data_IF_152729609336
#
_entry.id   IF_152729609336
#
_cell.length_a   1.000
_cell.length_b   1.000
_cell.length_c   1.000
_cell.angle_alpha   90.00
_cell.angle_beta   90.00
_cell.angle_gamma   90.00
#
_symmetry.space_group_name_H-M   'P 1'
#
loop_
_entity.id
_entity.type
_entity.pdbx_description
1 polymer ?
#
# COMPACT_ATOMS: atom_id res chain seq x y z
N UNK A 1 -6.70 -33.27 -19.82
CA UNK A 1 -6.18 -33.01 -18.74
C UNK A 1 -4.69 -33.26 -17.94
N UNK A 2 -3.58 -32.49 -18.79
CA UNK A 2 -2.44 -32.00 -18.18
C UNK A 2 -2.49 -31.08 -17.49
N UNK A 3 -2.92 -30.67 -17.66
CA UNK A 3 -2.32 -28.68 -16.91
C UNK A 3 -2.72 -28.44 -15.35
N UNK A 4 -4.14 -29.35 -14.86
CA UNK A 4 -3.99 -28.90 -13.37
C UNK A 4 -3.27 -29.44 -12.47
N UNK A 5 -2.31 -30.59 -12.88
CA UNK A 5 -1.64 -31.52 -12.36
C UNK A 5 -0.08 -30.75 -12.25
N UNK A 6 0.17 -29.77 -13.73
CA UNK A 6 1.31 -29.30 -13.61
C UNK A 6 1.11 -27.80 -12.87
N UNK A 7 0.00 -27.28 -12.52
CA UNK A 7 -0.22 -26.55 -12.44
C UNK A 7 -0.02 -26.49 -10.46
N UNK A 8 -0.85 -27.59 -10.22
CA UNK A 8 -0.28 -27.58 -8.68
C UNK A 8 1.24 -28.20 -8.40
N UNK A 9 1.87 -28.41 -9.22
CA UNK A 9 3.46 -29.28 -8.94
C UNK A 9 4.23 -27.43 -9.14
N UNK A 10 3.33 -26.88 -9.65
CA UNK A 10 4.54 -25.10 -9.50
C UNK A 10 4.12 -24.97 -8.17
N UNK A 11 2.79 -24.60 -7.84
CA UNK A 11 2.16 -24.30 -6.93
C UNK A 11 3.05 -24.42 -5.17
N UNK A 12 2.94 -26.13 -5.35
CA UNK A 12 3.70 -26.67 -4.48
C UNK A 12 5.19 -26.12 -4.35
N UNK A 13 5.78 -25.55 -5.52
CA UNK A 13 7.28 -24.92 -5.70
C UNK A 13 7.30 -23.81 -5.21
N UNK A 14 6.32 -22.77 -5.34
CA UNK A 14 6.76 -21.35 -5.06
C UNK A 14 7.79 -20.86 -4.32
N UNK A 15 8.51 -19.67 -4.74
CA UNK A 15 9.82 -19.29 -3.40
C UNK A 15 9.68 -18.75 -2.18
N UNK A 16 8.02 -18.00 -2.24
CA UNK A 16 7.49 -17.59 -0.67
C UNK A 16 6.92 -18.46 0.51
N UNK A 17 6.90 -19.81 -0.50
CA UNK A 17 7.11 -20.84 0.89
C UNK A 17 7.97 -21.09 1.43
N UNK A 18 9.42 -20.65 1.13
CA UNK A 18 10.40 -20.55 1.93
C UNK A 18 11.06 -19.12 2.57
N UNK A 19 9.99 -18.35 2.38
CA UNK A 19 9.84 -16.84 3.29
C UNK A 19 9.51 -17.42 4.71
N UNK A 20 10.87 -16.68 5.22
CA UNK A 20 10.14 -17.25 6.85
C UNK A 20 9.29 -16.27 7.39
N UNK A 21 8.32 -17.12 8.25
CA UNK A 21 7.09 -16.36 8.54
C UNK A 21 7.65 -15.99 10.54
N UNK A 22 7.25 -15.32 11.08
CA UNK A 22 7.09 -15.01 12.46
C UNK A 22 6.63 -16.57 13.01
N UNK A 23 6.79 -17.33 14.11
CA UNK A 23 6.38 -18.62 14.30
C UNK A 23 4.74 -18.60 15.10
N UNK A 24 4.77 -17.45 15.50
CA UNK A 24 3.05 -16.97 15.82
C UNK A 24 2.70 -16.46 14.41
N UNK A 25 2.79 -16.48 13.59
CA UNK A 25 1.87 -15.37 12.37
C UNK A 25 0.62 -16.03 12.05
N UNK A 26 -0.62 -14.98 12.54
CA UNK A 26 -1.55 -14.97 12.28
C UNK A 26 -2.09 -15.45 11.08
N UNK A 27 -1.25 -15.26 9.83
CA UNK A 27 -1.64 -15.66 8.41
C UNK A 27 -0.30 -16.80 7.90
N UNK A 28 -0.77 -17.23 7.17
CA UNK A 28 -0.16 -18.02 6.01
C UNK A 28 0.24 -17.42 4.60
N UNK A 29 0.85 -17.28 3.60
CA UNK A 29 1.13 -17.18 2.84
C UNK A 29 0.60 -18.25 1.26
N UNK A 30 0.07 -17.94 1.05
CA UNK A 30 -0.95 -18.91 -0.20
C UNK A 30 -1.71 -18.29 -1.53
N UNK A 31 -1.84 -18.85 -2.69
CA UNK A 31 -2.26 -18.49 -4.06
C UNK A 31 -3.13 -17.37 -3.88
N UNK A 32 -3.27 -16.36 -4.55
CA UNK A 32 -4.42 -15.44 -4.59
C UNK A 32 -4.85 -15.50 -5.68
N UNK A 33 -6.19 -15.42 -6.20
CA UNK A 33 -6.61 -15.75 -7.72
C UNK A 33 -6.40 -14.38 -8.38
N UNK A 34 -5.23 -14.59 -9.56
CA UNK A 34 -4.92 -13.22 -10.25
C UNK A 34 -4.22 -12.29 -9.72
N UNK A 35 -3.92 -12.58 -8.65
CA UNK A 35 -2.69 -11.29 -7.75
C UNK A 35 -1.26 -11.87 -7.32
N UNK A 36 -1.07 -13.37 -7.67
CA UNK A 36 0.04 -14.24 -7.28
C UNK A 36 -0.17 -14.70 -5.75
N UNK A 37 0.69 -14.21 -5.05
CA UNK A 37 0.33 -15.00 -3.85
C UNK A 37 0.27 -13.87 -2.59
N UNK A 38 -0.32 -13.63 -1.00
CA UNK A 38 -1.18 -13.37 -0.82
C UNK A 38 -0.82 -13.95 0.78
N UNK A 39 -1.27 -12.74 1.24
CA UNK A 39 -1.65 -13.13 3.32
C UNK A 39 -2.63 -13.45 3.25
N UNK A 40 -3.30 -14.60 3.79
CA UNK A 40 -4.64 -14.97 4.35
C UNK A 40 -4.17 -15.53 5.96
N UNK A 41 -5.54 -15.05 6.65
CA UNK A 41 -5.47 -15.48 8.27
C UNK A 41 -5.46 -16.57 8.28
N UNK A 42 -4.77 -17.52 9.33
CA UNK A 42 -4.92 -18.63 9.73
C UNK A 42 -6.04 -19.22 10.62
N UNK A 43 -6.14 -17.66 11.26
CA UNK A 43 -7.92 -18.04 12.95
C UNK A 43 -7.99 -17.01 12.15
N UNK A 44 -9.43 -16.74 13.20
CA UNK A 44 -9.92 -14.86 13.46
C UNK A 44 -8.66 -14.27 13.98
N UNK A 45 -8.58 -12.65 13.42
CA UNK A 45 -7.81 -12.08 13.76
C UNK A 45 -9.07 -10.54 14.30
N UNK A 46 -8.53 -10.17 15.21
CA UNK A 46 -9.46 -9.03 16.20
C UNK A 46 -9.00 -7.58 15.80
N UNK A 47 -10.11 -7.12 15.74
CA UNK A 47 -9.58 -5.35 15.63
C UNK A 47 -8.63 -5.07 16.45
N UNK A 48 -7.76 -3.95 15.98
CA UNK A 48 -6.35 -3.24 16.39
C UNK A 48 -5.72 -4.42 16.78
N UNK A 49 -5.46 -5.81 16.99
CA UNK A 49 -4.42 -7.23 16.97
C UNK A 49 -3.42 -6.37 15.92
N UNK A 50 -2.43 -6.66 16.50
CA UNK A 50 -1.43 -7.05 15.58
C UNK A 50 -0.73 -7.82 14.90
N UNK A 51 -0.71 -8.04 13.43
CA UNK A 51 -0.48 -9.02 12.64
C UNK A 51 0.52 -9.25 12.12
N UNK A 52 1.27 -8.49 11.86
CA UNK A 52 3.01 -8.42 11.53
C UNK A 52 3.39 -7.31 12.00
N UNK A 53 4.82 -7.50 12.90
CA UNK A 53 5.78 -6.54 13.40
C UNK A 53 7.10 -6.99 12.15
N UNK A 54 7.71 -5.58 11.56
CA UNK A 54 8.87 -5.93 10.69
C UNK A 54 9.72 -4.79 10.69
N UNK A 55 11.57 -5.54 11.31
CA UNK A 55 12.34 -4.21 10.82
C UNK A 55 12.76 -4.21 9.59
N UNK A 56 12.90 -3.07 9.25
CA UNK A 56 13.54 -3.07 7.45
C UNK A 56 15.14 -3.93 7.59
N UNK A 57 15.12 -4.11 6.36
CA UNK A 57 16.22 -5.49 5.90
C UNK A 57 17.21 -3.80 6.42
N UNK A 58 17.15 -2.98 5.35
CA UNK A 58 17.74 -1.88 5.19
C UNK A 58 16.97 -0.30 4.60
N UNK A 59 17.78 1.01 4.79
CA UNK A 59 16.66 2.03 4.36
C UNK A 59 17.59 2.12 3.57
N UNK A 60 16.65 3.13 2.68
CA UNK A 60 17.11 4.10 1.16
C UNK A 60 16.63 5.52 1.48
N UNK A 61 17.43 6.91 0.74
CA UNK A 61 16.63 7.93 0.99
C UNK A 61 15.27 7.73 0.18
N UNK A 62 14.15 8.27 0.23
CA UNK A 62 13.42 8.66 -0.55
C UNK A 62 13.51 10.04 -1.43
N UNK A 63 13.20 9.92 -2.43
CA UNK A 63 13.58 10.66 -3.88
C UNK A 63 12.24 11.42 -3.95
N UNK A 64 11.80 12.75 -3.54
CA UNK A 64 10.12 12.85 -4.06
C UNK A 64 10.92 13.85 -5.44
N UNK A 65 9.38 13.36 -6.78
CA UNK A 65 9.84 14.05 -7.78
C UNK A 65 10.02 15.46 -8.17
N UNK A 66 10.49 16.07 -9.17
CA UNK A 66 11.19 15.66 -10.14
C UNK A 66 12.27 15.06 -10.07
N UNK A 67 12.84 13.36 -10.83
CA UNK A 67 13.72 12.79 -10.32
C UNK A 67 15.03 13.38 -11.30
N UNK A 68 15.63 13.99 -10.58
CA UNK A 68 16.87 14.17 -10.97
C UNK A 68 18.14 13.27 -11.39
N UNK A 69 18.86 13.44 -12.32
CA UNK A 69 19.92 12.15 -12.63
C UNK A 69 20.44 12.02 -11.38
N UNK A 70 20.69 12.66 -10.24
CA UNK A 70 22.06 12.71 -9.35
C UNK A 70 21.28 11.69 -8.16
N UNK A 71 19.86 11.75 -8.00
CA UNK A 71 18.71 11.32 -7.24
C UNK A 71 19.14 9.66 -7.89
N UNK A 72 19.17 9.11 -9.01
CA UNK A 72 18.89 7.58 -9.43
C UNK A 72 20.29 7.30 -9.32
N UNK A 73 21.49 7.48 -9.45
CA UNK A 73 22.93 7.69 -9.11
C UNK A 73 23.09 7.29 -7.37
N UNK A 74 22.40 7.98 -6.76
CA UNK A 74 22.33 7.85 -5.00
C UNK A 74 21.65 6.89 -4.66
N UNK A 75 20.22 7.01 -5.23
CA UNK A 75 19.67 5.67 -5.17
C UNK A 75 20.23 3.88 -5.24
N UNK A 76 20.78 3.91 -6.29
CA UNK A 76 21.39 2.90 -6.97
C UNK A 76 22.48 2.72 -5.97
N UNK A 77 23.58 3.38 -5.30
CA UNK A 77 24.17 3.44 -4.65
C UNK A 77 23.94 2.89 -3.04
N UNK A 78 22.96 3.88 -2.69
CA UNK A 78 22.14 3.36 -1.13
C UNK A 78 21.74 2.13 -1.44
N UNK A 79 21.13 1.34 -2.54
CA UNK A 79 20.83 -0.06 -2.67
C UNK A 79 21.94 -0.59 -2.72
N UNK A 80 22.95 -0.76 -3.15
CA UNK A 80 23.69 -1.87 -3.09
C UNK A 80 24.47 -1.33 -1.70
N UNK A 81 24.89 -0.61 -1.22
CA UNK A 81 25.23 -0.40 0.03
C UNK A 81 24.20 -1.32 1.51
N UNK A 82 23.13 -1.01 1.11
CA UNK A 82 22.41 -2.12 1.31
C UNK A 82 21.90 -3.32 1.38
N UNK A 83 22.28 -3.94 0.23
CA UNK A 83 22.50 -5.00 -0.36
C UNK A 83 24.16 -5.88 0.75
N UNK A 84 25.15 -4.91 0.60
CA UNK A 84 26.06 -5.27 0.73
C UNK A 84 25.96 -5.82 2.37
N UNK A 85 25.40 -5.51 2.78
CA UNK A 85 24.77 -5.28 4.97
C UNK A 85 24.24 -6.59 4.86
N UNK A 86 23.72 -7.06 3.80
CA UNK A 86 22.66 -8.20 3.95
C UNK A 86 23.51 -9.83 4.64
N UNK A 87 22.34 -10.33 5.69
CA UNK A 87 23.40 -11.68 6.17
C UNK A 87 22.96 -12.50 4.07
N UNK A 88 23.81 -13.72 4.61
CA UNK A 88 23.61 -14.43 3.77
C UNK A 88 21.94 -15.17 3.41
N UNK A 89 21.06 -15.09 4.70
CA UNK A 89 20.00 -16.08 5.08
C UNK A 89 18.75 -14.27 4.63
N UNK A 90 19.26 -13.00 4.69
CA UNK A 90 18.40 -12.09 4.49
C UNK A 90 18.52 -11.93 2.77
N UNK A 91 19.42 -11.95 2.18
CA UNK A 91 19.73 -12.29 1.04
C UNK A 91 19.31 -13.15 0.12
N UNK A 92 19.28 -14.39 0.39
CA UNK A 92 18.21 -15.49 0.03
C UNK A 92 16.85 -14.88 0.09
N UNK A 93 15.97 -14.72 1.28
CA UNK A 93 14.59 -14.12 1.61
C UNK A 93 14.35 -13.32 0.57
N UNK A 94 15.29 -11.99 0.79
CA UNK A 94 15.12 -10.77 -0.47
C UNK A 94 14.80 -11.20 -2.30
N UNK A 95 15.61 -12.56 -2.34
CA UNK A 95 15.60 -12.97 -3.68
C UNK A 95 14.68 -13.58 -4.13
N UNK A 96 13.47 -13.89 -2.81
CA UNK A 96 12.50 -14.61 -3.20
C UNK A 96 11.16 -13.67 -3.70
N UNK A 97 11.31 -12.61 -3.67
CA UNK A 97 10.84 -11.14 -3.74
C UNK A 97 10.48 -10.78 -4.94
N UNK A 98 9.24 -11.03 -5.48
CA UNK A 98 8.67 -11.02 -6.77
C UNK A 98 7.49 -9.24 -6.81
N UNK A 99 7.63 -8.55 -8.21
CA UNK A 99 7.10 -7.74 -8.49
C UNK A 99 5.35 -8.12 -8.68
N UNK A 100 4.37 -7.84 -8.96
CA UNK A 100 2.79 -8.01 -8.90
C UNK A 100 3.17 -9.02 -9.82
N UNK A 101 1.66 -10.30 -9.54
CA UNK A 101 1.34 -11.83 -10.27
C UNK A 101 2.72 -12.66 -10.25
N UNK A 102 3.57 -12.32 -9.34
CA UNK A 102 5.11 -13.12 -9.60
C UNK A 102 5.87 -13.18 -10.32
N UNK A 103 5.90 -11.90 -11.19
CA UNK A 103 7.46 -11.38 -11.92
C UNK A 103 9.03 -11.75 -11.22
N UNK A 104 9.53 -11.64 -11.75
CA UNK A 104 11.07 -11.55 -10.91
C UNK A 104 11.22 -10.07 -11.13
N UNK A 105 11.80 -9.24 -10.63
CA UNK A 105 12.49 -7.88 -10.91
C UNK A 105 13.81 -8.04 -11.32
N UNK A 106 13.78 -6.95 -12.66
CA UNK A 106 15.02 -6.94 -13.49
C UNK A 106 15.96 -6.35 -13.06
N UNK A 107 16.35 -5.80 -12.28
CA UNK A 107 16.75 -5.54 -11.48
C UNK A 107 16.80 -5.01 -9.37
N UNK A 108 17.94 -4.32 -9.08
CA UNK A 108 17.64 -4.37 -7.12
C UNK A 108 16.73 -3.10 -7.39
N UNK A 109 17.14 -1.88 -8.32
CA UNK A 109 15.93 -0.85 -7.88
C UNK A 109 14.42 -0.79 -8.05
N UNK A 110 14.12 -2.19 -9.34
CA UNK A 110 12.56 -1.99 -9.18
C UNK A 110 11.93 -2.56 -8.19
N UNK A 111 12.94 -3.40 -6.90
CA UNK A 111 12.00 -3.73 -5.31
C UNK A 111 11.86 -2.89 -4.76
N UNK A 112 12.09 -1.58 -5.22
CA UNK A 112 11.83 -0.31 -4.15
C UNK A 112 10.02 -0.49 -4.28
N UNK A 113 9.47 -1.24 -5.27
CA UNK A 113 7.58 -1.22 -5.31
C UNK A 113 7.22 -1.97 -3.82
N UNK A 114 8.24 -2.87 -3.72
CA UNK A 114 8.06 -3.32 -2.08
C UNK A 114 8.91 -2.74 -0.51
N UNK A 115 8.95 -1.40 -1.09
CA UNK A 115 9.45 -0.50 -0.41
C UNK A 115 8.24 0.12 0.77
N UNK A 116 8.41 0.54 2.12
CA UNK A 116 7.48 0.92 2.96
C UNK A 116 8.15 2.64 2.83
N UNK A 117 7.50 3.50 3.44
CA UNK A 117 8.18 4.30 3.78
C UNK A 117 8.72 4.59 5.11
N UNK A 118 9.51 4.98 6.18
CA UNK A 118 9.91 5.42 7.24
C UNK A 118 9.78 6.68 7.44
N UNK A 119 8.86 7.00 8.93
CA UNK A 119 9.55 7.87 9.48
C UNK A 119 11.17 8.90 9.04
N UNK A 120 11.23 10.16 9.22
CA UNK A 120 12.13 10.87 9.04
C UNK A 120 13.09 10.93 10.62
N UNK A 121 13.82 10.55 10.47
CA UNK A 121 14.74 10.61 11.59
C UNK A 121 15.38 11.70 12.00
N UNK A 122 15.57 12.57 10.86
CA UNK A 122 16.19 14.15 11.18
C UNK A 122 14.96 14.88 10.82
N UNK A 123 13.88 14.58 10.66
CA UNK A 123 12.38 15.32 10.34
C UNK A 123 12.51 15.92 8.52
N UNK A 124 13.61 15.59 7.94
CA UNK A 124 14.12 16.64 6.22
C UNK A 124 14.10 15.73 5.59
N UNK A 125 14.26 13.71 5.50
CA UNK A 125 14.40 13.22 4.85
C UNK A 125 13.55 11.77 4.81
N UNK A 126 12.41 11.64 4.23
CA UNK A 126 11.78 10.43 4.68
C UNK A 126 12.92 9.30 4.05
N UNK A 127 12.44 8.30 4.44
CA UNK A 127 13.64 7.38 4.29
C UNK A 127 12.35 6.16 3.57
N UNK A 128 13.17 5.02 2.81
CA UNK A 128 12.49 3.97 2.77
C UNK A 128 13.01 2.64 3.04
N UNK A 129 11.88 1.99 3.61
CA UNK A 129 13.18 0.50 4.48
C UNK A 129 12.30 -0.57 3.35
N UNK A 130 12.99 -1.37 2.90
CA UNK A 130 12.78 -2.88 2.19
C UNK A 130 12.37 -3.93 3.17
N UNK A 131 10.94 -3.87 3.49
CA UNK A 131 10.18 -5.10 4.17
C UNK A 131 9.84 -6.53 3.39
N UNK A 132 10.73 -7.77 3.60
CA UNK A 132 10.05 -8.98 2.85
C UNK A 132 8.71 -9.27 2.86
N UNK A 133 8.21 -9.59 4.63
CA UNK A 133 6.78 -9.58 4.62
C UNK A 133 5.80 -8.97 4.46
N UNK A 134 6.05 -7.41 4.79
CA UNK A 134 4.79 -6.69 4.42
C UNK A 134 4.44 -6.15 3.61
N UNK A 135 5.43 -6.46 2.13
CA UNK A 135 5.36 -6.42 0.81
C UNK A 135 4.49 -7.94 0.17
N UNK A 136 4.07 -8.46 1.17
CA UNK A 136 3.16 -9.45 0.43
C UNK A 136 1.52 -9.35 0.72
N UNK A 137 1.58 -8.25 1.45
CA UNK A 137 0.24 -8.34 1.57
C UNK A 137 -0.62 -7.25 0.42
N UNK A 138 -1.73 -7.53 0.03
CA UNK A 138 -2.10 -6.94 -1.11
C UNK A 138 -2.92 -5.79 -1.13
N UNK A 139 -3.63 -4.97 -2.71
CA UNK A 139 -3.95 -4.05 -2.53
C UNK A 139 -5.40 -4.09 -2.03
N UNK A 140 -6.04 -3.55 -1.45
CA UNK A 140 -7.95 -3.27 -1.36
C UNK A 140 -7.91 -1.97 -1.01
N UNK A 141 -8.52 -1.31 -1.73
CA UNK A 141 -9.62 -0.17 -1.37
C UNK A 141 -10.59 0.41 -0.44
N UNK A 142 -11.29 -0.73 0.31
CA UNK A 142 -11.79 -1.28 1.43
C UNK A 142 -10.53 -2.69 2.19
N UNK A 143 -9.59 -1.73 2.54
CA UNK A 143 -8.74 -2.99 3.49
C UNK A 143 -9.67 -3.34 4.77
N UNK A 144 -8.59 -4.86 5.34
CA UNK A 144 -9.03 -4.76 6.83
C UNK A 144 -8.06 -4.73 7.55
N UNK A 145 -6.32 -4.24 7.24
CA UNK A 145 -5.39 -3.76 7.88
C UNK A 145 -4.57 -2.77 7.94
N UNK A 146 -3.90 -1.79 8.42
CA UNK A 146 -3.01 -0.67 8.05
C UNK A 146 -2.00 -1.24 8.62
N UNK A 147 -1.01 -0.21 8.11
CA UNK A 147 0.16 0.07 8.16
C UNK A 147 0.25 1.13 9.53
N UNK A 148 1.18 0.84 10.40
CA UNK A 148 1.43 2.04 11.57
C UNK A 148 2.65 2.27 11.64
N UNK A 149 3.52 3.09 11.08
CA UNK A 149 4.85 3.97 11.87
C UNK A 149 4.97 3.39 13.37
N UNK A 150 5.76 2.64 13.75
CA UNK A 150 6.22 2.79 15.43
C UNK A 150 6.05 3.67 15.73
N UNK A 151 5.52 4.22 16.99
CA UNK A 151 5.90 5.17 17.88
C UNK A 151 7.84 5.16 18.30
N UNK A 152 8.12 6.58 18.56
CA UNK A 152 9.19 7.21 18.41
C UNK A 152 10.73 6.77 18.79
N UNK A 153 10.62 5.30 19.33
CA UNK A 153 11.90 4.35 19.61
C UNK A 153 11.91 3.16 18.75
N UNK A 154 10.92 2.59 18.13
CA UNK A 154 11.00 1.37 17.07
C UNK A 154 10.85 1.81 15.89
N UNK A 155 12.21 0.84 15.10
CA UNK A 155 12.81 0.91 13.50
C UNK A 155 11.90 0.18 13.14
N UNK A 156 10.43 -0.27 13.25
CA UNK A 156 9.92 -1.44 12.79
C UNK A 156 8.67 -0.86 12.22
N UNK A 157 8.16 -1.71 10.95
CA UNK A 157 7.08 -1.42 10.55
C UNK A 157 5.87 -2.67 11.39
N UNK A 158 4.25 -2.22 12.02
CA UNK A 158 4.05 -2.74 12.07
C UNK A 158 2.48 -2.69 11.15
N UNK A 159 2.10 -3.98 11.40
CA UNK A 159 0.53 -4.40 10.69
C UNK A 159 -0.24 -4.23 11.37
N UNK A 160 -1.40 -3.98 11.28
CA UNK A 160 -2.53 -3.67 12.28
C UNK A 160 -3.76 -3.81 11.82
N UNK A 161 -4.50 -5.05 12.36
CA UNK A 161 -6.16 -5.38 11.85
C UNK A 161 -6.86 -3.65 12.13
N UNK A 162 -7.74 -3.37 10.97
CA UNK A 162 -8.61 -1.94 10.91
C UNK A 162 -10.31 -2.54 11.20
N UNK A 163 -10.41 -4.11 11.36
CA UNK A 163 -11.51 -4.23 11.39
C UNK A 163 -11.20 -6.10 12.19
N UNK A 164 -12.54 -6.80 12.66
CA UNK A 164 -12.34 -8.22 12.39
C UNK A 164 -12.44 -9.07 11.20
N UNK A 165 -11.11 -10.01 11.37
CA UNK A 165 -10.82 -11.00 10.13
C UNK A 165 -10.98 -12.27 10.11
N UNK A 166 -11.74 -12.62 8.82
CA UNK A 166 -12.51 -14.31 9.62
C UNK A 166 -11.28 -15.04 9.00
N UNK A 167 -11.05 -16.08 9.70
CA UNK A 167 -10.34 -17.14 9.43
C UNK A 167 -10.48 -17.88 7.43
N UNK A 168 -8.94 -17.65 6.83
CA UNK A 168 -9.09 -17.70 5.89
C UNK A 168 -9.64 -16.60 4.71
N UNK A 169 -9.71 -15.46 5.36
CA UNK A 169 -9.87 -14.32 4.70
C UNK A 169 -8.45 -13.30 4.18
N UNK A 170 -8.45 -12.83 2.66
CA UNK A 170 -7.20 -12.42 2.59
C UNK A 170 -6.81 -11.13 3.48
N UNK A 171 -5.70 -10.98 3.77
CA UNK A 171 -5.04 -9.76 4.94
C UNK A 171 -4.70 -8.52 3.79
N UNK A 172 -5.41 -7.36 3.84
CA UNK A 172 -5.17 -6.72 2.59
C UNK A 172 -4.80 -5.04 3.46
N UNK A 173 -4.48 -4.18 2.57
CA UNK A 173 -3.77 -2.77 2.62
C UNK A 173 -4.26 -1.76 1.38
N UNK A 174 -4.44 -0.70 1.84
CA UNK A 174 -4.42 0.60 0.93
C UNK A 174 -2.37 0.70 0.87
N UNK A 175 -2.36 0.71 -1.02
CA UNK A 175 -1.09 1.55 -0.83
C UNK A 175 -0.85 2.44 -1.13
N UNK A 176 -2.03 3.28 -1.13
CA UNK A 176 -1.82 4.57 -1.62
C UNK A 176 -2.69 5.29 -0.84
N UNK A 177 -2.52 6.28 0.00
CA UNK A 177 -3.43 6.70 1.43
C UNK A 177 -4.41 8.20 0.69
N UNK A 178 -3.70 8.65 -0.60
CA UNK A 178 -5.15 9.51 -0.77
C UNK A 178 -5.99 8.79 -1.81
N UNK A 179 -5.97 7.68 -1.66
CA UNK A 179 -7.01 6.98 -2.70
C UNK A 179 -8.71 6.85 -1.41
N UNK A 180 -8.11 7.43 -0.73
CA UNK A 180 -9.50 7.44 0.40
C UNK A 180 -11.07 8.47 -0.33
N UNK A 181 -10.12 9.33 -1.07
CA UNK A 181 -11.12 10.63 -1.70
C UNK A 181 -11.55 9.98 -3.01
N UNK A 182 -10.95 9.24 -3.56
CA UNK A 182 -10.94 8.80 -4.83
C UNK A 182 -11.88 7.95 -5.88
N UNK A 183 -13.15 8.34 -6.73
CA UNK A 183 -13.78 7.30 -7.31
C UNK A 183 -13.14 6.29 -8.15
N UNK A 184 -13.75 5.13 -8.13
CA UNK A 184 -13.39 3.61 -8.44
C UNK A 184 -12.23 3.99 -10.30
N UNK A 185 -13.20 5.01 -10.74
CA UNK A 185 -12.08 5.34 -12.08
C UNK A 185 -11.15 5.92 -11.80
N UNK A 186 -10.86 7.17 -10.62
CA UNK A 186 -9.58 7.94 -10.77
C UNK A 186 -8.43 6.79 -9.68
N UNK A 187 -9.01 5.94 -9.33
CA UNK A 187 -8.37 4.88 -7.78
C UNK A 187 -7.97 4.08 -8.88
N UNK A 188 -8.27 3.71 -10.31
CA UNK A 188 -7.81 2.79 -11.09
C UNK A 188 -6.86 3.23 -12.69
N UNK A 189 -6.75 4.61 -12.31
CA UNK A 189 -5.95 5.28 -12.89
C UNK A 189 -4.80 5.82 -12.03
N UNK A 190 -4.90 5.77 -10.91
CA UNK A 190 -4.07 6.21 -9.80
C UNK A 190 -2.92 4.80 -9.90
N UNK A 191 -3.82 3.54 -9.60
CA UNK A 191 -3.30 2.17 -10.16
C UNK A 191 -2.61 1.69 -11.02
N UNK A 192 -1.70 2.35 -11.50
CA UNK A 192 -1.18 2.12 -13.18
C UNK A 192 -0.86 0.64 -13.36
N UNK A 193 -0.02 0.02 -12.67
CA UNK A 193 0.44 -1.48 -12.37
C UNK A 193 -0.75 -2.13 -12.30
N UNK A 194 -1.59 -1.95 -11.63
CA UNK A 194 -2.54 -3.03 -10.86
C UNK A 194 -4.06 -2.95 -10.85
N UNK A 195 -4.94 -3.38 -11.38
CA UNK A 195 -6.36 -3.72 -11.43
C UNK A 195 -6.98 -4.08 -10.28
N UNK A 196 -7.81 -3.17 -9.41
CA UNK A 196 -8.12 -3.61 -8.15
C UNK A 196 -9.63 -4.61 -8.34
N UNK A 197 -9.98 -5.08 -7.76
CA UNK A 197 -11.13 -6.05 -7.61
C UNK A 197 -11.78 -6.07 -6.09
N UNK A 198 -11.65 -5.42 -5.49
CA UNK A 198 -12.44 -5.63 -4.05
C UNK A 198 -13.38 -4.79 -4.63
N UNK A 199 -14.79 -5.25 -3.38
CA UNK A 199 -16.03 -4.81 -3.63
C UNK A 199 -16.17 -3.34 -3.68
N UNK A 200 -15.35 -2.31 -3.40
CA UNK A 200 -15.56 -0.98 -3.56
C UNK A 200 -15.15 -0.97 -5.10
N UNK A 201 -14.09 -1.33 -5.88
CA UNK A 201 -13.91 -1.71 -7.90
C UNK A 201 -14.39 -2.60 -8.23
N UNK A 202 -15.86 -3.17 -7.81
CA UNK A 202 -16.57 -4.10 -9.19
C UNK A 202 -17.59 -2.99 -9.64
N UNK A 203 -17.41 -3.49 -11.14
CA UNK A 203 -17.86 -2.15 -11.76
C UNK A 203 -19.41 -2.15 -11.41
N UNK A 204 -20.61 -1.69 -11.43
CA UNK A 204 -22.22 -1.72 -11.56
C UNK A 204 -22.66 -2.71 -10.16
N UNK A 205 -22.06 -2.68 -9.05
CA UNK A 205 -22.43 -3.31 -7.92
C UNK A 205 -23.04 -2.11 -6.80
N UNK A 206 -24.18 -2.07 -6.01
CA UNK A 206 -24.88 -0.99 -5.01
C UNK A 206 -23.05 -0.42 -4.90
N UNK A 207 -22.97 -1.78 -4.11
CA UNK A 207 -21.79 -0.99 -2.61
C UNK A 207 -20.76 -0.63 -3.99
N UNK A 208 -20.11 -0.16 -4.83
CA UNK A 208 -19.26 0.43 -5.51
C UNK A 208 -20.03 1.68 -5.74
N UNK A 209 -21.33 2.03 -6.26
CA UNK A 209 -21.97 3.12 -6.49
C UNK A 209 -22.05 4.02 -5.14
N UNK A 210 -22.39 3.35 -3.76
CA UNK A 210 -22.43 3.73 -2.84
C UNK A 210 -21.17 4.08 -2.53
N UNK A 211 -20.22 3.44 -2.61
CA UNK A 211 -18.43 3.81 -2.40
C UNK A 211 -18.28 5.11 -3.37
N UNK A 212 -18.31 5.42 -4.27
CA UNK A 212 -18.25 6.30 -5.06
C UNK A 212 -18.97 7.80 -4.19
N UNK A 213 -19.68 7.27 -4.26
CA UNK A 213 -20.74 8.38 -3.74
C UNK A 213 -20.23 8.88 -2.24
N UNK A 214 -20.09 7.89 -1.30
CA UNK A 214 -19.72 8.32 -0.32
C UNK A 214 -18.14 8.91 -0.08
N UNK A 215 -17.40 8.85 -0.97
CA UNK A 215 -15.94 9.53 -1.75
C UNK A 215 -16.01 10.76 -2.19
N UNK A 216 -16.89 10.84 -3.09
CA UNK A 216 -17.25 12.16 -3.40
C UNK A 216 -17.14 13.17 -2.20
N UNK A 217 -18.48 12.79 -1.49
CA UNK A 217 -18.96 13.74 -0.34
C UNK A 217 -17.91 14.04 0.14
N UNK A 218 -16.69 13.16 0.74
CA UNK A 218 -15.72 13.31 1.79
C UNK A 218 -14.61 14.02 0.74
N UNK A 219 -14.23 13.92 -0.27
CA UNK A 219 -13.57 14.93 -0.78
C UNK A 219 -14.72 16.29 -1.13
N UNK A 220 -15.80 16.56 -1.24
CA UNK A 220 -16.19 18.06 -1.50
C UNK A 220 -16.25 18.52 0.10
N UNK A 221 -16.43 17.45 1.25
CA UNK A 221 -16.32 17.99 2.85
C UNK A 221 -14.50 18.07 3.15
N UNK A 222 -13.72 17.40 2.47
CA UNK A 222 -12.53 17.76 2.59
C UNK A 222 -12.29 19.45 2.01
N UNK A 223 -12.73 19.59 0.87
CA UNK A 223 -12.20 20.55 0.37
C UNK A 223 -13.49 21.86 0.88
N UNK A 224 -14.27 21.60 1.65
CA UNK A 224 -15.17 22.95 1.94
C UNK A 224 -14.53 23.58 3.49
N UNK A 225 -14.00 22.11 3.95
CA UNK A 225 -13.19 22.71 5.14
C UNK A 225 -12.39 22.95 5.49
N UNK A 226 -11.07 22.95 4.21
CA UNK A 226 -9.93 23.47 3.97
C UNK A 226 -9.84 24.37 3.15
N UNK A 227 -10.22 24.89 2.38
CA UNK A 227 -10.34 25.49 0.60
C UNK A 227 -9.05 25.04 0.26
N UNK A 228 -9.01 23.88 -0.04
CA UNK A 228 -8.13 23.40 -0.93
C UNK A 228 -8.81 21.50 -0.89
N UNK A 229 -8.05 21.41 -2.71
CA UNK A 229 -8.17 20.26 -2.80
C UNK A 229 -6.99 19.80 -1.88
N UNK A 230 -7.03 17.53 -2.03
CA UNK A 230 -6.23 17.06 -1.19
C UNK A 230 -4.91 16.93 -1.12
N UNK A 231 -4.74 17.63 -2.72
CA UNK A 231 -3.11 17.75 -2.96
C UNK A 231 -2.46 19.24 -2.14
N UNK A 232 -3.37 20.04 -1.53
CA UNK A 232 -3.04 21.33 -0.79
C UNK A 232 -3.08 22.61 -2.45
N UNK A 233 -3.60 22.49 -3.30
CA UNK A 233 -4.60 23.23 -4.49
C UNK A 233 -5.39 23.52 -4.21
N UNK A 234 -5.46 24.73 -4.55
CA UNK A 234 -6.93 25.57 -5.22
C UNK A 234 -7.54 24.79 -6.42
N UNK A 235 -8.74 24.48 -6.97
CA UNK A 235 -9.41 23.66 -7.84
C UNK A 235 -9.94 25.17 -8.84
N UNK A 236 -9.92 24.68 -10.16
CA UNK A 236 -10.35 25.69 -10.92
C UNK A 236 -11.81 25.60 -10.50
N UNK A 237 -12.84 26.20 -11.29
CA UNK A 237 -14.41 25.97 -10.98
C UNK A 237 -15.20 25.01 -11.41
N UNK A 238 -13.98 24.38 -12.95
CA UNK A 238 -14.35 23.42 -14.03
C UNK A 238 -14.53 22.18 -12.83
N UNK A 239 -13.29 21.82 -11.90
CA UNK A 239 -12.79 20.99 -11.36
C UNK A 239 -12.90 20.91 -9.96
N UNK A 240 -13.65 21.70 -9.18
CA UNK A 240 -13.93 21.74 -7.94
C UNK A 240 -15.07 20.86 -7.55
N UNK A 241 -15.29 19.79 -6.73
CA UNK A 241 -16.05 19.40 -5.80
C UNK A 241 -17.45 20.03 -5.45
N UNK A 242 -17.02 21.07 -5.20
CA UNK A 242 -18.46 21.95 -4.62
C UNK A 242 -18.81 23.02 -6.42
N UNK A 243 -19.81 23.08 -6.71
CA UNK A 243 -20.56 23.04 -7.86
C UNK A 243 -20.81 24.48 -7.47
N UNK A 244 -21.24 25.06 -6.09
CA UNK A 244 -21.78 26.39 -6.13
C UNK A 244 -20.45 27.31 -5.82
N UNK A 245 -20.38 28.26 -6.73
CA UNK A 245 -19.58 29.48 -6.43
C UNK A 245 -19.32 30.04 -5.26
N UNK A 246 -20.27 30.62 -4.89
CA UNK A 246 -20.17 31.60 -3.65
C UNK A 246 -20.38 30.46 -2.36
N UNK A 247 -20.49 29.27 -2.25
CA UNK A 247 -19.68 28.55 -1.00
C UNK A 247 -18.49 27.94 -1.26
N UNK A 248 -17.86 27.83 -3.13
CA UNK A 248 -16.48 27.21 -2.82
C UNK A 248 -15.54 28.59 -2.94
N UNK A 249 -16.06 29.89 -2.94
CA UNK A 249 -15.47 31.16 -2.64
C UNK A 249 -15.24 31.07 -1.02
N UNK A 250 -16.16 30.90 -0.28
CA UNK A 250 -16.24 31.21 1.14
C UNK A 250 -15.68 30.14 1.77
N UNK A 251 -15.58 28.91 1.27
CA UNK A 251 -14.60 27.32 1.77
C UNK A 251 -12.77 28.17 1.32
N UNK A 252 -12.87 28.34 0.37
CA UNK A 252 -11.47 29.15 -0.10
C UNK A 252 -10.79 30.05 1.10
N UNK A 253 -11.56 31.25 1.61
CA UNK A 253 -11.44 32.44 2.26
C UNK A 253 -11.40 31.95 3.70
N UNK A 254 -12.09 30.84 4.04
CA UNK A 254 -12.36 30.03 5.26
C UNK A 254 -13.54 30.95 6.39
N UNK A 255 -13.89 31.43 5.30
CA UNK A 255 -15.37 32.18 5.42
C UNK A 255 -16.64 31.66 6.31
N UNK A 256 -16.95 30.15 5.83
CA UNK A 256 -17.44 29.22 6.50
C UNK A 256 -18.32 29.11 8.12
N UNK A 257 -18.53 29.97 8.57
CA UNK A 257 -19.39 29.91 9.74
C UNK A 257 -19.63 28.89 10.43
N UNK A 258 -19.28 27.87 11.45
CA UNK A 258 -20.46 27.22 12.04
C UNK A 258 -22.10 27.88 12.76
N UNK A 259 -22.87 27.16 12.34
CA UNK A 259 -23.92 27.42 12.62
C UNK A 259 -24.33 27.60 13.97
#
# INVERSE_FOLDING_TARGET
MPSSRRKQRKQRKHPYRRLHLPDNAPFELKPSPGKGWGAFATRPIKTGEVILQESPYFAVPHFTVPYVVEDATRLRLAMALGFWRLTADQLQQFNLLRKHESAQFPDNVTALCNSFTLDAVDGEHQNRGIFPLQSRFHHSCVPNSRVSPSGEQQRSLSRIATRDISQGEEITFCYLPLLEYNTRRERQLALVELVCKCEACLPGTPFQEASDMRRRLLHGLHYFLTGRDIDGKKLSDDSSPIIFPELKRAAENREITRP
#
